data_IF_411079433785
#
_entry.id   IF_411079433785
#
_cell.length_a   1.000
_cell.length_b   1.000
_cell.length_c   1.000
_cell.angle_alpha   90.00
_cell.angle_beta   90.00
_cell.angle_gamma   90.00
#
_symmetry.space_group_name_H-M   'P 1'
#
loop_
_entity.id
_entity.type
_entity.pdbx_description
1 polymer ?
#
# COMPACT_ATOMS: atom_id res chain seq x y z
N UNK A 1 59.28 120.78 -41.50
CA UNK A 1 59.39 119.02 -41.10
C UNK A 1 58.30 118.58 -40.58
N UNK A 2 57.59 118.05 -41.82
CA UNK A 2 56.71 117.17 -41.70
C UNK A 2 57.26 115.62 -42.69
N UNK A 3 57.55 115.62 -43.46
CA UNK A 3 58.59 114.33 -44.25
C UNK A 3 59.11 113.26 -42.90
N UNK A 4 59.43 113.91 -42.12
CA UNK A 4 59.66 112.31 -41.16
C UNK A 4 58.81 111.53 -40.11
N UNK A 5 57.67 112.35 -40.34
CA UNK A 5 56.62 112.05 -39.55
C UNK A 5 55.76 111.34 -40.81
N UNK A 6 55.77 112.05 -41.98
CA UNK A 6 54.64 111.48 -43.20
C UNK A 6 55.88 110.22 -43.34
N UNK A 7 56.88 109.64 -43.35
CA UNK A 7 57.49 108.39 -43.42
C UNK A 7 56.92 107.39 -42.56
N UNK A 8 56.70 107.76 -41.32
CA UNK A 8 57.05 107.14 -40.10
C UNK A 8 55.37 106.66 -40.27
N UNK A 9 53.78 107.60 -40.70
CA UNK A 9 52.93 106.96 -40.97
C UNK A 9 52.23 105.99 -41.95
N UNK A 10 53.44 106.11 -43.37
CA UNK A 10 53.89 105.57 -44.22
C UNK A 10 54.47 103.72 -44.28
N UNK A 11 55.02 104.05 -43.23
CA UNK A 11 55.72 102.69 -42.98
C UNK A 11 54.72 101.97 -41.68
N UNK A 12 54.11 102.72 -40.96
CA UNK A 12 53.10 101.95 -39.82
C UNK A 12 52.30 101.51 -41.07
N UNK A 13 51.56 102.36 -41.99
CA UNK A 13 50.13 101.81 -42.96
C UNK A 13 50.93 100.59 -43.96
N UNK A 14 52.00 100.70 -44.28
CA UNK A 14 52.44 99.52 -44.54
C UNK A 14 52.56 97.99 -44.11
N UNK A 15 53.06 98.01 -42.89
CA UNK A 15 53.10 97.28 -41.57
C UNK A 15 51.33 96.51 -41.36
N UNK A 16 50.58 97.46 -41.24
CA UNK A 16 49.39 97.32 -40.16
C UNK A 16 48.31 96.75 -42.21
N UNK A 17 48.83 97.11 -43.25
CA UNK A 17 48.37 96.36 -44.18
C UNK A 17 49.40 95.23 -44.59
N UNK A 18 50.39 94.76 -44.31
CA UNK A 18 51.24 93.73 -44.38
C UNK A 18 50.69 92.65 -43.25
N UNK A 19 50.16 93.12 -42.06
CA UNK A 19 49.81 92.46 -40.85
C UNK A 19 48.11 91.94 -41.42
N UNK A 20 47.49 92.93 -41.81
CA UNK A 20 45.74 92.84 -42.67
C UNK A 20 45.98 91.53 -43.89
N UNK A 21 46.73 91.83 -44.40
CA UNK A 21 46.93 90.47 -45.34
C UNK A 21 47.28 89.23 -45.01
N UNK A 22 47.95 89.19 -44.20
CA UNK A 22 48.73 87.70 -43.23
C UNK A 22 47.54 87.67 -42.69
N UNK A 23 46.68 88.14 -41.69
CA UNK A 23 45.83 87.97 -40.95
C UNK A 23 44.47 87.63 -41.78
N UNK A 24 44.31 87.97 -42.98
CA UNK A 24 42.93 87.61 -43.81
C UNK A 24 43.25 86.42 -45.09
N UNK A 25 44.73 86.18 -44.93
CA UNK A 25 45.31 84.90 -45.76
C UNK A 25 45.21 83.93 -44.37
N UNK A 26 45.62 84.25 -43.51
CA UNK A 26 45.44 82.84 -42.44
C UNK A 26 44.39 82.56 -42.14
N UNK A 27 43.07 83.86 -41.84
CA UNK A 27 41.77 83.30 -41.45
C UNK A 27 41.22 82.64 -43.13
N UNK A 28 41.55 83.24 -44.05
CA UNK A 28 40.93 82.44 -45.28
C UNK A 28 41.62 80.95 -45.17
N UNK A 29 42.47 80.90 -45.05
CA UNK A 29 43.44 79.33 -44.54
C UNK A 29 42.52 78.31 -44.05
N UNK A 30 42.48 79.22 -42.84
CA UNK A 30 41.99 78.56 -41.14
C UNK A 30 40.40 77.92 -41.53
N UNK A 31 39.63 79.01 -42.33
CA UNK A 31 38.37 78.87 -43.05
C UNK A 31 38.47 78.09 -43.36
N UNK A 32 38.66 77.67 -44.66
CA UNK A 32 38.99 76.65 -45.49
C UNK A 32 39.21 75.01 -45.08
N UNK A 33 40.20 75.29 -44.02
CA UNK A 33 40.72 73.81 -43.17
C UNK A 33 39.56 73.79 -42.39
N UNK A 34 39.03 74.70 -41.75
CA UNK A 34 37.76 74.15 -40.47
C UNK A 34 36.56 73.27 -41.47
N UNK A 35 36.66 74.06 -43.17
CA UNK A 35 35.36 73.71 -43.53
C UNK A 35 35.60 72.41 -44.12
N UNK A 36 36.65 71.95 -44.85
CA UNK A 36 37.23 70.47 -44.66
C UNK A 36 37.33 69.94 -43.12
N UNK A 37 37.60 69.77 -42.26
CA UNK A 37 37.53 69.21 -41.40
C UNK A 37 36.39 68.73 -41.04
N UNK A 38 35.57 70.13 -41.33
CA UNK A 38 34.09 69.93 -40.94
C UNK A 38 33.48 68.81 -42.04
N UNK A 39 33.84 69.06 -43.26
CA UNK A 39 33.72 67.73 -44.09
C UNK A 39 34.07 66.48 -43.62
N UNK A 40 35.34 66.44 -43.36
CA UNK A 40 35.36 65.16 -43.31
C UNK A 40 34.85 64.49 -41.93
N UNK A 41 34.47 65.59 -40.62
CA UNK A 41 33.90 64.94 -39.70
C UNK A 41 32.38 64.33 -40.57
N UNK A 42 31.76 65.26 -40.81
CA UNK A 42 30.67 64.71 -41.31
C UNK A 42 30.69 63.36 -42.25
N UNK A 43 31.27 63.84 -43.39
CA UNK A 43 32.01 61.71 -43.71
C UNK A 43 31.96 60.62 -42.73
N UNK A 44 32.72 60.46 -41.87
CA UNK A 44 33.18 59.82 -40.90
C UNK A 44 31.81 59.28 -40.14
N UNK A 45 31.31 60.72 -39.32
CA UNK A 45 29.66 60.40 -39.13
C UNK A 45 28.61 59.33 -39.98
N UNK A 46 28.58 59.87 -41.33
CA UNK A 46 28.01 59.36 -42.36
C UNK A 46 28.31 57.93 -42.45
N UNK A 47 29.75 57.68 -42.81
CA UNK A 47 30.36 56.00 -42.11
C UNK A 47 29.82 55.33 -41.18
N UNK A 48 29.95 55.82 -39.88
CA UNK A 48 29.63 55.48 -39.03
C UNK A 48 27.94 54.67 -38.89
N UNK A 49 27.21 56.07 -38.98
CA UNK A 49 25.89 55.21 -39.30
C UNK A 49 25.12 54.57 -40.18
N UNK A 50 26.52 54.37 -41.07
CA UNK A 50 26.26 53.18 -42.10
C UNK A 50 26.37 51.80 -41.56
N UNK A 51 27.80 51.97 -40.62
CA UNK A 51 28.62 50.68 -40.13
C UNK A 51 27.43 50.37 -38.96
N UNK A 52 26.75 51.59 -38.53
CA UNK A 52 25.88 51.32 -37.29
C UNK A 52 24.19 50.44 -37.37
N UNK A 53 23.73 50.80 -39.12
CA UNK A 53 22.92 50.16 -39.40
C UNK A 53 23.21 49.00 -39.74
N UNK A 54 24.75 49.07 -40.71
CA UNK A 54 24.79 47.43 -41.06
C UNK A 54 24.95 45.98 -39.78
N UNK A 55 25.36 46.67 -39.05
CA UNK A 55 25.75 46.49 -37.96
C UNK A 55 24.42 45.81 -36.97
N UNK A 56 23.62 46.46 -37.22
CA UNK A 56 22.29 46.28 -36.47
C UNK A 56 21.27 45.57 -37.48
N UNK A 57 21.23 45.67 -38.85
CA UNK A 57 20.51 44.17 -39.74
C UNK A 57 21.54 42.92 -39.51
N UNK A 58 22.74 42.76 -39.16
CA UNK A 58 23.83 41.38 -39.61
C UNK A 58 23.02 41.14 -37.75
N UNK A 59 22.80 41.65 -37.15
CA UNK A 59 22.25 40.94 -35.31
C UNK A 59 20.94 40.77 -35.44
N UNK A 60 19.73 41.69 -36.17
CA UNK A 60 18.70 40.72 -36.26
C UNK A 60 18.76 39.49 -37.19
N UNK A 61 19.91 39.79 -38.57
CA UNK A 61 19.40 37.98 -39.26
C UNK A 61 19.73 37.32 -38.23
N UNK A 62 20.96 37.43 -37.63
CA UNK A 62 21.70 36.58 -36.44
C UNK A 62 20.52 35.83 -35.54
N UNK A 63 20.15 36.91 -34.88
CA UNK A 63 18.72 36.87 -34.05
C UNK A 63 17.78 35.62 -34.66
N UNK A 64 17.43 35.88 -35.81
CA UNK A 64 16.06 35.43 -36.49
C UNK A 64 17.41 33.48 -36.77
N UNK A 65 18.50 33.78 -37.12
CA UNK A 65 19.24 32.66 -37.11
C UNK A 65 18.93 31.76 -35.97
N UNK A 66 19.37 32.28 -34.73
CA UNK A 66 19.85 31.82 -33.34
C UNK A 66 18.43 30.78 -33.28
N UNK A 67 17.24 31.83 -33.55
CA UNK A 67 15.56 31.72 -32.67
C UNK A 67 15.29 29.90 -33.62
N UNK A 68 15.79 29.92 -35.06
CA UNK A 68 15.76 29.15 -36.15
C UNK A 68 16.31 27.99 -35.39
N UNK A 69 17.39 27.60 -34.78
CA UNK A 69 18.63 26.88 -34.48
C UNK A 69 17.85 26.61 -32.84
N UNK A 70 17.34 27.08 -32.36
CA UNK A 70 16.67 26.97 -30.93
C UNK A 70 15.29 26.27 -30.90
N UNK A 71 14.60 26.56 -32.40
CA UNK A 71 13.34 26.12 -32.83
C UNK A 71 13.73 24.26 -33.08
N UNK A 72 14.20 24.48 -33.49
CA UNK A 72 14.97 22.99 -34.20
C UNK A 72 15.62 22.32 -32.99
N UNK A 73 16.42 22.36 -32.50
CA UNK A 73 17.08 21.69 -30.91
C UNK A 73 16.00 21.37 -30.15
N UNK A 74 15.05 22.38 -29.55
CA UNK A 74 13.67 21.73 -29.32
C UNK A 74 13.13 20.57 -30.33
N UNK A 75 12.99 20.56 -31.48
CA UNK A 75 12.33 19.71 -31.76
C UNK A 75 13.17 18.21 -31.88
N UNK A 76 13.99 18.44 -31.77
CA UNK A 76 15.52 17.13 -32.05
C UNK A 76 15.15 16.52 -30.62
N UNK A 77 15.06 17.62 -29.57
CA UNK A 77 15.11 17.14 -28.10
C UNK A 77 13.75 15.92 -27.87
N UNK A 78 12.47 17.14 -28.32
CA UNK A 78 11.57 16.21 -27.99
C UNK A 78 11.16 15.11 -29.05
N UNK A 79 11.81 14.66 -30.15
CA UNK A 79 12.04 13.49 -30.90
C UNK A 79 12.89 12.66 -30.28
N UNK A 80 14.09 13.00 -29.46
CA UNK A 80 15.22 12.18 -28.87
C UNK A 80 14.29 11.59 -27.65
N UNK A 81 13.49 12.28 -26.76
CA UNK A 81 13.08 12.07 -25.85
C UNK A 81 11.93 10.71 -26.15
N UNK A 82 10.87 11.42 -26.83
CA UNK A 82 9.60 10.33 -27.37
C UNK A 82 10.52 8.86 -28.09
N UNK A 83 11.60 8.80 -28.62
CA UNK A 83 12.15 7.88 -28.93
C UNK A 83 12.90 6.98 -27.77
N UNK A 84 13.54 7.55 -26.98
CA UNK A 84 13.93 6.95 -25.56
C UNK A 84 13.22 6.32 -25.24
N UNK A 85 11.54 7.05 -24.66
CA UNK A 85 10.38 6.50 -23.97
C UNK A 85 9.98 5.31 -24.51
N UNK A 86 9.81 5.17 -25.55
CA UNK A 86 9.65 4.25 -26.76
C UNK A 86 10.43 3.45 -26.67
N UNK A 87 11.74 3.20 -26.85
CA UNK A 87 12.40 2.21 -26.69
C UNK A 87 12.64 1.57 -25.32
N UNK A 88 12.40 2.25 -24.45
CA UNK A 88 12.31 2.09 -22.96
C UNK A 88 10.67 1.13 -22.68
N UNK A 89 9.56 1.47 -23.16
CA UNK A 89 8.33 1.12 -23.01
C UNK A 89 8.27 -0.24 -23.82
N UNK A 90 9.00 -0.47 -25.28
CA UNK A 90 9.25 -1.51 -26.09
C UNK A 90 10.17 -2.65 -24.94
N UNK A 91 11.07 -1.90 -24.44
CA UNK A 91 12.48 -3.37 -23.65
C UNK A 91 11.32 -3.93 -22.97
N UNK A 92 11.20 -2.98 -21.64
CA UNK A 92 9.90 -3.49 -20.43
C UNK A 92 9.18 -4.65 -21.00
N UNK A 93 8.04 -4.10 -22.16
CA UNK A 93 7.55 -4.94 -22.89
C UNK A 93 7.56 -5.95 -23.07
N UNK A 94 8.92 -6.42 -24.20
CA UNK A 94 9.99 -7.58 -24.31
C UNK A 94 9.96 -8.02 -23.33
N UNK A 95 10.77 -7.86 -21.65
CA UNK A 95 10.85 -8.43 -20.55
C UNK A 95 9.31 -8.73 -19.83
N UNK A 96 8.41 -8.28 -20.40
CA UNK A 96 6.86 -8.58 -19.67
C UNK A 96 6.72 -10.50 -20.35
N UNK A 97 6.55 -10.35 -21.71
CA UNK A 97 6.65 -11.13 -22.40
C UNK A 97 7.24 -12.05 -21.81
N UNK A 98 8.32 -11.96 -22.01
CA UNK A 98 9.59 -13.35 -21.50
C UNK A 98 9.44 -14.13 -20.29
N UNK A 99 8.77 -12.49 -19.54
CA UNK A 99 8.79 -13.20 -17.68
C UNK A 99 7.25 -14.36 -17.82
N UNK A 100 6.32 -13.33 -18.29
CA UNK A 100 4.72 -14.19 -18.47
C UNK A 100 5.43 -15.75 -18.96
N UNK A 101 5.98 -16.49 -19.81
CA UNK A 101 6.35 -17.47 -20.39
C UNK A 101 7.39 -18.10 -19.35
N UNK A 102 8.29 -17.25 -19.14
CA UNK A 102 8.81 -18.16 -17.96
C UNK A 102 7.83 -18.44 -16.51
N UNK A 103 7.06 -17.82 -16.33
CA UNK A 103 6.09 -18.34 -15.14
C UNK A 103 5.53 -19.54 -15.58
N UNK A 104 4.77 -19.37 -16.41
CA UNK A 104 4.07 -20.08 -17.52
C UNK A 104 5.06 -21.81 -17.21
N UNK A 105 5.89 -21.40 -17.42
CA UNK A 105 6.57 -22.58 -17.03
C UNK A 105 6.40 -23.12 -16.16
N UNK A 106 7.18 -22.59 -15.19
CA UNK A 106 7.36 -22.54 -13.72
C UNK A 106 6.02 -23.25 -12.83
N UNK A 107 5.10 -22.68 -13.48
CA UNK A 107 3.46 -23.04 -12.99
C UNK A 107 3.52 -24.00 -13.12
N UNK A 108 3.25 -24.48 -14.41
CA UNK A 108 3.36 -25.89 -15.03
C UNK A 108 4.36 -26.79 -14.35
N UNK A 109 5.71 -27.07 -13.65
CA UNK A 109 6.45 -27.65 -13.26
C UNK A 109 6.30 -27.62 -11.73
N UNK A 110 5.41 -26.46 -11.07
CA UNK A 110 4.85 -26.57 -9.54
C UNK A 110 6.20 -26.10 -8.66
N UNK A 111 6.73 -25.80 -9.78
CA UNK A 111 8.28 -24.62 -8.55
C UNK A 111 8.19 -23.26 -7.86
N UNK A 112 7.08 -23.59 -6.89
CA UNK A 112 6.41 -22.33 -6.36
C UNK A 112 7.35 -21.22 -5.97
N UNK A 113 8.39 -21.42 -5.34
CA UNK A 113 9.45 -20.78 -5.19
C UNK A 113 10.10 -19.80 -5.87
N UNK A 114 10.41 -20.04 -7.33
CA UNK A 114 10.59 -19.58 -8.09
C UNK A 114 9.03 -18.57 -9.21
N UNK A 115 8.24 -19.77 -9.03
CA UNK A 115 6.66 -18.67 -9.82
C UNK A 115 6.47 -17.61 -8.75
N UNK A 116 6.54 -17.85 -7.52
CA UNK A 116 6.25 -16.72 -6.05
C UNK A 116 6.86 -15.50 -6.78
N UNK A 117 8.47 -15.69 -6.72
CA UNK A 117 9.10 -14.29 -7.04
C UNK A 117 9.01 -13.94 -8.19
N UNK A 118 9.00 -14.79 -9.55
CA UNK A 118 8.39 -14.22 -10.95
C UNK A 118 7.22 -13.90 -10.82
N UNK A 119 5.64 -14.21 -9.98
CA UNK A 119 5.10 -13.55 -10.09
C UNK A 119 4.73 -12.31 -9.86
N UNK A 120 5.50 -11.93 -8.50
CA UNK A 120 5.88 -10.59 -8.29
C UNK A 120 6.53 -9.51 -9.02
N UNK A 121 7.67 -9.99 -9.72
CA UNK A 121 8.20 -9.46 -10.55
C UNK A 121 7.89 -9.10 -11.77
N UNK A 122 6.88 -10.20 -12.44
CA UNK A 122 5.71 -9.73 -13.50
C UNK A 122 4.43 -8.75 -13.30
N UNK A 123 3.94 -8.75 -11.63
CA UNK A 123 3.10 -7.81 -11.11
C UNK A 123 3.42 -6.10 -11.42
N UNK A 124 4.71 -6.32 -10.57
CA UNK A 124 5.86 -5.21 -11.02
C UNK A 124 5.35 -4.38 -12.29
N UNK A 125 6.13 -5.28 -13.09
CA UNK A 125 6.68 -5.22 -14.48
C UNK A 125 4.57 -4.36 -15.37
N UNK A 126 3.67 -5.35 -14.83
CA UNK A 126 2.33 -4.83 -15.33
C UNK A 126 2.05 -3.95 -14.70
N UNK A 127 2.25 -3.15 -13.62
CA UNK A 127 1.83 -1.77 -13.22
C UNK A 127 2.58 -0.41 -14.09
N UNK A 128 3.66 -0.77 -14.76
CA UNK A 128 4.17 0.62 -15.71
C UNK A 128 3.92 0.27 -16.97
N UNK A 129 2.58 -0.57 -17.08
CA UNK A 129 1.82 -0.68 -18.36
C UNK A 129 0.16 -0.12 -17.61
N UNK A 130 0.03 0.30 -17.18
CA UNK A 130 -1.37 0.72 -16.85
C UNK A 130 -2.05 1.90 -17.59
N UNK A 131 -0.92 2.48 -18.29
CA UNK A 131 -1.50 3.82 -18.78
C UNK A 131 -1.57 3.45 -20.43
N UNK A 132 -1.50 1.91 -20.66
CA UNK A 132 -1.55 1.07 -21.81
C UNK A 132 -2.46 0.14 -21.84
N UNK A 133 -3.58 0.21 -21.57
CA UNK A 133 -4.52 -0.58 -21.06
C UNK A 133 -5.25 -1.44 -22.35
N UNK A 134 -5.55 -0.42 -23.13
CA UNK A 134 -6.04 -0.47 -24.29
C UNK A 134 -5.33 -1.64 -25.20
N UNK A 135 -4.20 -1.27 -24.87
CA UNK A 135 -3.15 -1.86 -26.22
C UNK A 135 -3.49 -3.48 -26.09
N UNK A 136 -4.16 -4.40 -27.12
CA UNK A 136 -4.56 -5.01 -27.66
C UNK A 136 -3.19 -6.23 -27.21
N UNK A 137 -2.10 -6.28 -27.28
CA UNK A 137 -1.12 -7.35 -27.37
C UNK A 137 -1.01 -7.17 -25.32
N UNK A 138 -1.09 -5.91 -24.80
CA UNK A 138 -1.20 -5.74 -23.25
C UNK A 138 -1.79 -6.32 -22.85
N UNK A 139 -3.48 -6.15 -23.27
CA UNK A 139 -4.56 -6.73 -22.62
C UNK A 139 -4.66 -8.72 -22.77
N UNK A 140 -3.66 -9.37 -23.87
CA UNK A 140 -3.73 -10.20 -23.97
C UNK A 140 -2.34 -10.43 -22.96
N UNK A 141 -1.25 -10.01 -22.80
CA UNK A 141 -0.77 -10.36 -22.02
C UNK A 141 -1.65 -10.53 -20.50
N UNK A 142 -2.05 -10.01 -20.01
CA UNK A 142 -3.13 -9.51 -18.80
C UNK A 142 -4.01 -10.96 -18.49
N UNK A 143 -4.51 -11.20 -19.60
CA UNK A 143 -5.29 -12.58 -19.77
C UNK A 143 -4.64 -13.93 -19.28
N UNK A 144 -3.61 -14.29 -20.20
CA UNK A 144 -2.22 -14.63 -19.89
C UNK A 144 -1.87 -14.79 -18.30
N UNK A 145 -1.61 -13.63 -17.76
CA UNK A 145 -1.00 -13.78 -16.10
C UNK A 145 -2.01 -13.87 -15.58
N UNK A 146 -3.51 -13.63 -15.73
CA UNK A 146 -5.21 -13.65 -15.37
C UNK A 146 -4.79 -15.74 -15.23
N UNK A 147 -5.03 -16.06 -16.00
CA UNK A 147 -5.29 -18.07 -16.24
C UNK A 147 -3.88 -18.49 -15.73
N UNK A 148 -2.36 -17.38 -15.80
CA UNK A 148 -1.44 -18.31 -14.50
C UNK A 148 -2.05 -18.23 -13.24
N UNK A 149 -2.83 -16.94 -12.68
CA UNK A 149 -2.82 -16.88 -11.78
C UNK A 149 -3.37 -18.19 -11.28
N UNK A 150 -4.85 -18.13 -11.66
CA UNK A 150 -6.05 -19.30 -11.98
C UNK A 150 -5.17 -20.85 -11.61
N UNK A 151 -4.14 -20.93 -12.32
CA UNK A 151 -3.51 -22.44 -12.69
C UNK A 151 -2.81 -22.33 -11.25
N UNK A 152 -2.12 -21.71 -10.94
CA UNK A 152 -1.40 -21.65 -9.40
C UNK A 152 -2.40 -21.60 -8.46
N UNK A 153 -3.40 -21.10 -8.10
CA UNK A 153 -4.16 -21.11 -7.12
C UNK A 153 -5.13 -22.89 -7.08
N UNK A 154 -5.01 -23.28 -8.24
CA UNK A 154 -6.07 -24.83 -8.56
C UNK A 154 -4.95 -25.64 -7.63
N UNK A 155 -3.63 -25.54 -8.47
CA UNK A 155 -2.22 -26.59 -8.13
C UNK A 155 -2.31 -26.43 -6.91
N UNK A 156 -1.89 -24.86 -6.16
CA UNK A 156 -1.78 -25.05 -4.49
C UNK A 156 -2.87 -25.44 -4.21
N UNK A 157 -4.11 -25.52 -4.54
CA UNK A 157 -4.99 -25.52 -3.39
C UNK A 157 -5.59 -26.85 -3.14
N UNK A 158 -4.99 -27.86 -4.90
CA UNK A 158 -5.27 -29.16 -5.00
C UNK A 158 -3.87 -30.10 -4.04
N UNK A 159 -2.61 -29.55 -4.40
CA UNK A 159 -1.70 -29.88 -3.06
C UNK A 159 -2.02 -29.79 -1.60
N UNK A 160 -2.45 -28.53 -1.20
CA UNK A 160 -3.04 -28.65 0.34
C UNK A 160 -4.18 -29.60 0.44
N UNK A 161 -5.19 -29.75 -0.64
CA UNK A 161 -5.86 -30.70 -0.03
C UNK A 161 -5.54 -32.73 -0.43
N UNK A 162 -4.59 -32.80 -0.80
CA UNK A 162 -3.76 -34.19 -0.70
C UNK A 162 -3.30 -34.29 0.67
N UNK A 163 -2.41 -32.91 1.19
CA UNK A 163 -1.99 -33.11 2.66
C UNK A 163 -2.84 -33.92 3.38
N UNK A 164 -2.41 -34.53 4.08
CA UNK A 164 -3.04 -35.22 5.23
C UNK A 164 -3.87 -36.44 4.59
N UNK A 165 -3.79 -36.93 3.97
CA UNK A 165 -4.34 -38.21 2.97
C UNK A 165 -3.11 -39.26 2.92
N UNK A 166 -2.24 -39.26 2.92
CA UNK A 166 -0.58 -39.94 3.01
C UNK A 166 -0.17 -40.47 4.19
N UNK A 167 -0.13 -41.83 4.12
CA UNK A 167 0.60 -42.68 5.22
C UNK A 167 1.89 -41.97 5.79
N UNK A 168 1.61 -41.77 6.92
CA UNK A 168 2.33 -41.46 8.06
C UNK A 168 4.20 -41.25 7.89
N UNK A 169 4.71 -40.70 7.22
CA UNK A 169 6.00 -40.02 6.83
C UNK A 169 5.62 -39.09 5.74
N UNK A 170 5.24 -37.84 6.05
CA UNK A 170 5.27 -36.96 5.21
C UNK A 170 6.53 -36.37 4.73
N UNK A 171 6.90 -36.69 3.12
CA UNK A 171 7.92 -36.56 3.09
C UNK A 171 8.47 -34.75 3.07
N UNK A 172 9.94 -34.90 3.64
CA UNK A 172 10.54 -33.44 3.81
C UNK A 172 10.13 -32.60 2.97
N UNK A 173 10.06 -33.15 1.48
CA UNK A 173 10.58 -32.46 0.29
C UNK A 173 8.71 -31.73 -0.22
N UNK A 174 8.12 -32.88 0.44
CA UNK A 174 6.79 -32.22 0.19
C UNK A 174 6.59 -30.66 1.86
N UNK A 175 6.67 -31.42 2.33
CA UNK A 175 6.29 -30.01 3.49
C UNK A 175 6.83 -28.97 2.81
N UNK A 176 8.44 -29.01 2.22
CA UNK A 176 9.43 -27.71 1.60
C UNK A 176 8.60 -27.25 0.53
N UNK A 177 7.88 -28.25 0.05
CA UNK A 177 7.43 -27.21 -1.46
C UNK A 177 5.79 -26.96 -1.12
N UNK A 178 4.87 -27.21 -0.08
CA UNK A 178 3.83 -26.58 0.24
C UNK A 178 4.31 -25.23 1.09
N UNK A 179 5.05 -25.39 1.84
CA UNK A 179 6.06 -24.12 2.34
C UNK A 179 6.03 -22.93 1.33
N UNK A 180 6.86 -23.41 0.37
CA UNK A 180 6.83 -22.72 -0.83
C UNK A 180 5.76 -22.58 -1.41
N UNK A 181 4.62 -23.03 -1.72
CA UNK A 181 3.13 -22.67 -2.02
C UNK A 181 3.02 -21.37 -1.55
N UNK A 182 2.95 -21.40 0.08
CA UNK A 182 2.57 -20.26 0.83
C UNK A 182 3.13 -19.26 0.13
N UNK A 183 4.45 -19.18 -0.43
CA UNK A 183 4.92 -17.93 -0.97
C UNK A 183 4.14 -17.35 -2.56
N UNK A 184 3.84 -18.41 -2.84
CA UNK A 184 2.85 -18.04 -4.72
C UNK A 184 1.22 -17.55 -3.71
N UNK A 185 1.15 -17.90 -2.50
CA UNK A 185 -0.57 -17.05 -2.07
C UNK A 185 0.09 -15.94 -1.61
N UNK A 186 0.46 -15.45 -1.25
CA UNK A 186 1.28 -14.53 -0.56
C UNK A 186 1.46 -13.08 -1.76
N UNK A 187 2.06 -13.91 -2.55
CA UNK A 187 2.32 -13.08 -4.18
C UNK A 187 0.87 -12.89 -5.02
N UNK A 188 0.21 -14.04 -4.62
CA UNK A 188 -1.28 -13.80 -5.27
C UNK A 188 -2.31 -12.58 -4.54
N UNK A 189 -3.43 -12.65 -4.23
CA UNK A 189 -4.51 -11.38 -4.07
C UNK A 189 -4.39 -12.05 -2.49
N UNK A 190 -5.06 -11.30 -1.61
CA UNK A 190 -5.07 -11.74 0.32
C UNK A 190 -6.18 -12.88 0.50
N UNK A 191 -7.38 -12.35 -0.38
CA UNK A 191 -8.51 -13.52 -0.84
C UNK A 191 -8.74 -14.59 -1.10
N UNK A 192 -7.11 -15.29 -1.76
CA UNK A 192 -6.32 -16.51 -1.84
C UNK A 192 -6.26 -17.26 -0.61
N UNK A 193 -5.41 -16.17 0.26
CA UNK A 193 -4.84 -16.94 2.00
C UNK A 193 -6.73 -17.11 2.09
N UNK A 194 -7.03 -16.20 2.75
CA UNK A 194 -8.59 -16.55 2.90
C UNK A 194 -9.12 -17.67 2.95
N UNK A 195 -9.23 -17.99 1.49
CA UNK A 195 -10.21 -19.00 1.46
C UNK A 195 -9.31 -20.22 1.59
N UNK A 196 -8.23 -20.23 1.12
CA UNK A 196 -7.49 -21.50 1.23
C UNK A 196 -7.04 -21.52 2.91
N UNK A 197 -7.04 -21.25 3.89
CA UNK A 197 -7.06 -20.99 5.44
C UNK A 197 -8.32 -21.08 5.83
N UNK A 198 -9.36 -21.28 5.03
CA UNK A 198 -10.73 -21.24 5.73
C UNK A 198 -10.95 -22.66 4.51
N UNK A 199 -10.64 -23.15 4.18
CA UNK A 199 -10.85 -24.79 3.26
C UNK A 199 -9.94 -25.35 4.09
N UNK A 200 -8.70 -25.35 4.43
CA UNK A 200 -8.17 -25.94 5.75
C UNK A 200 -8.51 -26.33 6.80
N UNK A 201 -8.98 -25.47 7.59
CA UNK A 201 -9.64 -25.74 8.78
C UNK A 201 -10.96 -26.10 8.78
N UNK A 202 -11.52 -26.15 7.56
CA UNK A 202 -12.91 -26.61 7.47
C UNK A 202 -12.45 -27.79 7.54
N UNK A 203 -11.62 -28.84 6.75
CA UNK A 203 -11.21 -29.79 6.62
C UNK A 203 -10.38 -30.22 7.60
N UNK A 204 -9.63 -29.64 8.39
CA UNK A 204 -9.46 -30.74 9.69
C UNK A 204 -10.75 -30.88 10.60
N UNK A 205 -11.50 -29.76 10.88
CA UNK A 205 -12.74 -30.07 11.46
C UNK A 205 -13.90 -30.52 10.83
N UNK A 206 -13.33 -31.62 10.11
CA UNK A 206 -14.43 -32.94 9.37
C UNK A 206 -14.49 -34.17 10.18
N UNK A 207 -13.46 -34.32 11.19
CA UNK A 207 -13.07 -35.27 11.80
C UNK A 207 -13.70 -34.85 13.46
N UNK A 208 -13.70 -33.46 13.57
CA UNK A 208 -14.34 -33.32 14.97
C UNK A 208 -15.85 -33.52 14.68
N UNK A 209 -16.29 -32.64 13.47
CA UNK A 209 -18.22 -32.94 13.56
C UNK A 209 -18.16 -34.28 13.71
N UNK A 210 -18.31 -35.14 12.82
CA UNK A 210 -18.24 -36.59 12.84
C UNK A 210 -17.86 -37.14 13.83
N UNK A 211 -17.02 -36.76 15.06
CA UNK A 211 -16.70 -37.44 16.08
C UNK A 211 -18.38 -37.15 17.18
N UNK A 212 -18.23 -35.96 17.34
CA UNK A 212 -19.09 -35.35 18.12
C UNK A 212 -20.60 -34.66 17.75
N UNK A 213 -20.89 -34.87 16.60
CA UNK A 213 -22.25 -34.86 16.26
C UNK A 213 -22.97 -36.08 16.49
N UNK A 214 -22.19 -37.23 16.46
CA UNK A 214 -22.77 -38.52 17.20
C UNK A 214 -23.43 -38.69 18.11
N UNK A 215 -24.23 -39.12 18.35
CA UNK A 215 -25.49 -38.85 19.89
C UNK A 215 -24.75 -39.59 20.93
N UNK A 216 -23.57 -40.27 21.04
CA UNK A 216 -23.17 -40.60 22.40
C UNK A 216 -22.43 -39.48 22.69
N UNK A 217 -21.49 -38.94 21.75
CA UNK A 217 -20.89 -37.35 22.06
C UNK A 217 -21.41 -35.89 21.95
N UNK A 218 -22.42 -36.07 21.77
CA UNK A 218 -23.22 -35.06 21.59
C UNK A 218 -24.04 -34.83 22.98
N UNK A 219 -23.22 -34.60 23.96
CA UNK A 219 -23.83 -34.47 25.29
C UNK A 219 -23.21 -33.10 25.79
N UNK A 220 -23.50 -32.34 27.15
CA UNK A 220 -23.32 -31.36 28.37
C UNK A 220 -21.73 -32.17 28.78
N UNK A 221 -22.17 -33.21 29.25
CA UNK A 221 -20.81 -33.96 30.16
C UNK A 221 -19.80 -34.25 29.50
N UNK A 222 -19.99 -34.06 27.85
CA UNK A 222 -18.65 -34.29 26.85
C UNK A 222 -18.09 -33.24 26.35
N UNK A 223 -18.63 -31.77 27.00
CA UNK A 223 -18.15 -30.82 26.20
C UNK A 223 -16.43 -30.55 26.79
N UNK A 224 -15.95 -30.97 28.05
CA UNK A 224 -14.34 -31.47 28.05
C UNK A 224 -13.89 -31.88 27.04
N UNK A 225 -14.18 -32.96 26.76
CA UNK A 225 -13.66 -33.90 25.40
C UNK A 225 -13.36 -32.79 24.59
N UNK A 226 -14.27 -32.21 23.91
CA UNK A 226 -14.14 -31.29 22.92
C UNK A 226 -13.00 -30.29 23.25
N UNK A 227 -12.90 -29.93 24.47
CA UNK A 227 -11.48 -28.80 24.54
C UNK A 227 -9.86 -29.85 24.29
N UNK A 228 -10.26 -31.04 25.10
CA UNK A 228 -8.92 -31.88 25.08
C UNK A 228 -8.25 -32.48 23.51
N UNK A 229 -9.24 -32.41 23.14
CA UNK A 229 -9.59 -32.39 21.15
C UNK A 229 -9.20 -31.81 20.09
N UNK A 230 -8.74 -30.64 20.44
CA UNK A 230 -8.49 -29.64 20.00
C UNK A 230 -6.86 -29.59 20.23
N UNK A 231 -7.00 -29.35 21.87
CA UNK A 231 -5.54 -28.94 22.09
C UNK A 231 -4.66 -30.58 21.70
N UNK A 232 -5.40 -31.65 21.87
CA UNK A 232 -4.67 -32.76 21.21
C UNK A 232 -4.11 -32.49 19.68
N UNK A 233 -5.17 -32.37 18.88
CA UNK A 233 -4.76 -31.79 17.58
C UNK A 233 -3.94 -30.50 17.14
N UNK A 234 -3.55 -29.42 17.54
CA UNK A 234 -2.99 -28.62 17.70
C UNK A 234 -1.27 -29.10 17.40
N UNK A 235 -0.96 -30.07 19.03
CA UNK A 235 0.14 -30.44 19.38
C UNK A 235 0.73 -31.67 18.39
N UNK A 236 -0.23 -32.61 18.11
CA UNK A 236 0.18 -33.93 17.35
C UNK A 236 0.39 -33.17 15.37
N UNK A 237 0.10 -32.20 14.83
CA UNK A 237 0.01 -31.91 13.72
C UNK A 237 1.25 -30.47 13.71
N UNK A 238 2.43 -30.70 14.65
CA UNK A 238 3.26 -29.19 14.49
C UNK A 238 4.36 -28.95 13.14
N UNK A 239 4.14 -30.15 12.91
CA UNK A 239 5.56 -30.15 11.62
C UNK A 239 4.54 -29.91 10.58
N UNK A 240 3.02 -30.26 10.06
CA UNK A 240 2.00 -29.56 9.53
C UNK A 240 1.87 -27.86 9.80
N UNK A 241 1.63 -27.77 10.77
CA UNK A 241 1.53 -25.48 11.30
C UNK A 241 2.79 -25.43 11.09
N UNK A 242 4.24 -26.02 10.87
CA UNK A 242 5.27 -25.06 11.06
C UNK A 242 5.31 -24.42 9.10
N UNK A 243 4.82 -25.17 8.25
CA UNK A 243 4.33 -25.03 6.59
C UNK A 243 3.76 -24.15 6.32
N UNK A 244 2.90 -23.31 7.53
CA UNK A 244 2.30 -21.49 7.39
C UNK A 244 3.07 -20.89 7.84
N UNK A 245 3.11 -19.85 7.46
CA UNK A 245 3.43 -18.40 8.01
C UNK A 245 3.27 -18.04 8.65
N UNK A 246 3.70 -17.89 10.05
CA UNK A 246 3.42 -16.97 11.31
C UNK A 246 2.07 -16.31 11.23
N UNK A 247 2.79 -15.17 10.03
CA UNK A 247 1.62 -13.71 9.71
C UNK A 247 0.49 -14.63 9.45
N UNK A 248 -0.29 -15.36 8.94
CA UNK A 248 -1.48 -16.03 8.65
C UNK A 248 -2.09 -16.74 9.90
N UNK A 249 -1.58 -16.54 11.28
CA UNK A 249 -2.09 -16.98 12.52
C UNK A 249 -3.19 -18.30 12.11
N UNK A 250 -2.94 -19.02 11.19
CA UNK A 250 -3.75 -20.81 11.36
C UNK A 250 -4.37 -21.13 12.12
N UNK A 251 -2.91 -21.44 13.51
CA UNK A 251 -3.30 -22.40 14.31
C UNK A 251 -4.72 -21.12 15.14
N UNK A 252 -4.37 -19.71 15.30
CA UNK A 252 -5.86 -19.55 15.69
C UNK A 252 -6.94 -18.98 15.08
N UNK A 253 -7.08 -18.94 13.75
CA UNK A 253 -8.45 -18.93 12.69
C UNK A 253 -8.81 -20.50 13.18
N UNK A 254 -8.23 -21.51 12.90
CA UNK A 254 -8.72 -23.09 13.51
C UNK A 254 -9.43 -22.97 14.69
N UNK A 255 -8.68 -22.40 15.62
CA UNK A 255 -9.42 -22.31 17.25
C UNK A 255 -10.70 -21.53 17.56
N UNK A 256 -10.90 -20.50 16.64
CA UNK A 256 -12.18 -19.53 16.19
C UNK A 256 -13.25 -20.42 15.49
N UNK A 257 -13.09 -21.10 14.50
CA UNK A 257 -14.20 -21.79 13.82
C UNK A 257 -14.08 -22.92 14.93
N UNK A 258 -13.64 -23.33 15.34
CA UNK A 258 -13.73 -24.69 16.45
C UNK A 258 -14.25 -24.12 17.48
N UNK A 259 -14.54 -23.17 17.90
CA UNK A 259 -14.94 -22.10 18.94
C UNK A 259 -16.67 -21.84 18.43
N UNK A 260 -16.46 -21.60 17.06
CA UNK A 260 -18.52 -21.32 16.58
C UNK A 260 -18.94 -22.62 16.51
N UNK A 261 -18.17 -23.32 16.09
CA UNK A 261 -18.87 -24.91 15.70
C UNK A 261 -19.50 -25.42 16.71
N UNK A 262 -18.27 -25.34 17.79
CA UNK A 262 -18.66 -25.94 19.28
C UNK A 262 -19.74 -25.12 19.73
N UNK A 263 -20.01 -23.50 19.81
CA UNK A 263 -21.34 -23.22 20.49
C UNK A 263 -22.02 -23.41 19.78
N UNK A 264 -22.50 -23.53 18.74
CA UNK A 264 -23.76 -23.98 17.84
C UNK A 264 -24.00 -25.72 18.14
N UNK A 265 -23.27 -26.52 17.82
CA UNK A 265 -23.18 -27.84 18.74
C UNK A 265 -23.97 -27.65 20.50
N UNK A 266 -23.30 -26.90 21.22
CA UNK A 266 -24.12 -26.86 22.37
C UNK A 266 -25.28 -25.82 22.68
N UNK A 267 -25.45 -25.21 21.56
CA UNK A 267 -26.65 -24.66 21.66
C UNK A 267 -27.44 -25.64 21.14
N UNK A 268 -27.33 -26.47 20.27
CA UNK A 268 -28.30 -27.05 19.71
C UNK A 268 -28.84 -28.38 20.49
N UNK A 269 -27.78 -28.57 21.79
CA UNK A 269 -27.78 -30.01 22.22
C UNK A 269 -28.91 -29.09 23.59
N UNK A 270 -28.62 -27.74 24.22
CA UNK A 270 -29.22 -27.11 24.95
C UNK A 270 -30.82 -26.92 24.83
N UNK A 271 -31.30 -26.62 23.71
CA UNK A 271 -31.97 -26.58 22.91
C UNK A 271 -33.14 -27.64 22.65
N UNK A 272 -32.59 -28.91 22.23
CA UNK A 272 -32.98 -30.32 22.38
C UNK A 272 -33.20 -31.08 23.30
N UNK A 273 -32.77 -30.50 24.44
CA UNK A 273 -32.99 -31.84 25.60
C UNK A 273 -34.84 -31.41 26.23
N UNK A 274 -34.82 -32.44 25.97
CA UNK A 274 -36.47 -33.16 26.50
C UNK A 274 -36.95 -32.89 28.32
N UNK A 275 -35.50 -32.87 28.86
CA UNK A 275 -35.61 -32.58 30.80
C UNK A 275 -34.53 -31.78 30.86
N UNK A 276 -34.50 -30.70 31.77
CA UNK A 276 -33.75 -29.74 32.61
C UNK A 276 -32.46 -30.56 32.60
N UNK A 277 -31.40 -30.04 32.26
CA UNK A 277 -29.96 -30.44 32.63
C UNK A 277 -30.01 -30.51 33.99
N UNK A 278 -29.00 -31.47 34.19
CA UNK A 278 -28.40 -31.33 35.71
C UNK A 278 -27.56 -30.08 36.07
N UNK A 279 -27.50 -29.61 37.41
CA UNK A 279 -27.18 -27.63 37.34
C UNK A 279 -26.01 -28.37 37.67
N UNK A 280 -25.26 -29.47 38.05
CA UNK A 280 -24.13 -29.93 38.53
C UNK A 280 -23.10 -30.19 36.86
N UNK A 281 -24.09 -30.90 36.15
CA UNK A 281 -23.70 -30.85 34.67
C UNK A 281 -23.22 -29.59 33.67
N UNK A 282 -24.01 -28.58 34.28
CA UNK A 282 -24.02 -27.41 33.37
C UNK A 282 -22.88 -26.38 34.17
N UNK A 283 -23.11 -26.20 35.34
CA UNK A 283 -21.99 -25.71 36.09
C UNK A 283 -19.95 -26.20 35.82
N UNK A 284 -20.15 -27.64 35.77
CA UNK A 284 -18.99 -28.21 35.39
C UNK A 284 -18.55 -27.55 33.69
N UNK A 285 -19.42 -27.89 33.10
CA UNK A 285 -19.43 -27.44 31.20
C UNK A 285 -19.25 -26.10 31.47
N UNK A 286 -19.55 -25.14 31.74
CA UNK A 286 -19.28 -23.83 31.93
C UNK A 286 -18.16 -23.75 32.63
N UNK A 287 -17.62 -23.89 33.65
CA UNK A 287 -16.12 -24.01 34.33
C UNK A 287 -15.03 -24.70 33.53
N UNK A 288 -15.28 -25.41 32.87
CA UNK A 288 -14.51 -25.68 31.71
C UNK A 288 -14.61 -24.94 30.26
N UNK A 289 -15.26 -24.56 29.82
CA UNK A 289 -15.07 -23.32 28.80
C UNK A 289 -14.59 -22.45 29.04
N UNK A 290 -14.92 -21.61 30.30
CA UNK A 290 -14.11 -21.00 30.83
C UNK A 290 -12.41 -20.78 30.75
N UNK A 291 -11.81 -21.80 31.84
CA UNK A 291 -10.27 -22.68 31.99
C UNK A 291 -10.16 -22.60 30.16
N UNK A 292 -11.01 -23.21 29.12
CA UNK A 292 -10.04 -23.00 28.14
C UNK A 292 -9.95 -21.94 27.47
N UNK A 293 -11.30 -20.86 27.50
CA UNK A 293 -11.57 -19.15 26.32
C UNK A 293 -9.88 -19.28 27.23
N UNK A 294 -9.84 -18.93 28.81
CA UNK A 294 -8.38 -18.11 29.46
C UNK A 294 -7.50 -18.76 28.89
N UNK A 295 -6.82 -20.16 29.19
CA UNK A 295 -6.26 -21.05 28.06
C UNK A 295 -5.90 -20.24 26.57
N UNK A 296 -6.74 -20.15 25.71
CA UNK A 296 -6.43 -19.72 24.59
C UNK A 296 -6.67 -18.34 24.79
N UNK A 297 -6.95 -17.38 25.24
CA UNK A 297 -6.28 -15.99 25.62
C UNK A 297 -5.01 -15.67 25.72
N UNK A 298 -4.64 -16.32 27.08
CA UNK A 298 -2.85 -16.30 27.12
C UNK A 298 -2.34 -16.48 26.35
N UNK A 299 -2.83 -17.92 25.23
CA UNK A 299 -1.75 -18.31 24.20
C UNK A 299 -1.47 -17.31 22.91
N UNK A 300 -3.01 -16.66 22.83
CA UNK A 300 -2.61 -15.76 21.51
C UNK A 300 -2.64 -14.59 21.94
N UNK A 301 -2.79 -13.97 23.48
CA UNK A 301 -2.58 -12.37 23.59
C UNK A 301 -1.13 -11.86 23.56
N UNK A 302 -0.19 -12.73 23.44
CA UNK A 302 1.27 -12.20 23.19
C UNK A 302 1.97 -11.39 23.99
N UNK A 303 1.69 -12.51 25.41
CA UNK A 303 2.86 -12.42 26.60
C UNK A 303 2.69 -11.07 27.28
N UNK A 304 1.38 -10.59 27.63
CA UNK A 304 0.73 -9.07 27.91
C UNK A 304 0.14 -9.20 29.43
N UNK A 305 -0.13 -10.48 29.64
CA UNK A 305 -0.66 -11.04 30.69
C UNK A 305 0.23 -11.33 31.61
N UNK A 306 1.30 -11.89 31.64
CA UNK A 306 2.30 -13.08 32.44
C UNK A 306 2.69 -11.68 33.36
N UNK A 307 2.51 -10.18 33.16
CA UNK A 307 3.23 -9.40 34.27
C UNK A 307 2.19 -9.23 35.65
N UNK A 308 0.99 -9.66 35.74
CA UNK A 308 -0.17 -9.44 36.39
C UNK A 308 -0.62 -10.50 37.39
N UNK A 309 -0.49 -11.62 36.91
CA UNK A 309 -0.58 -13.02 37.64
C UNK A 309 0.64 -13.63 38.71
N UNK A 310 2.13 -13.31 38.61
CA UNK A 310 3.14 -13.47 39.16
C UNK A 310 3.42 -13.44 40.97
N UNK A 311 2.67 -12.58 41.30
CA UNK A 311 2.80 -12.27 42.84
C UNK A 311 1.51 -13.25 43.68
N UNK A 312 1.03 -14.11 42.92
CA UNK A 312 -0.37 -15.05 44.40
C UNK A 312 0.43 -16.50 43.56
N UNK A 313 1.58 -16.82 43.65
CA UNK A 313 1.91 -18.30 43.61
C UNK A 313 3.42 -18.95 44.58
N UNK A 314 3.01 -18.66 45.81
CA UNK A 314 3.39 -19.72 46.54
C UNK A 314 2.75 -21.18 47.15
N UNK A 315 2.99 -22.00 47.17
CA UNK A 315 2.42 -23.72 47.64
C UNK A 315 1.25 -23.75 48.24
N UNK A 316 0.65 -24.32 47.51
CA UNK A 316 0.73 -26.08 48.25
C UNK A 316 -0.86 -26.26 47.78
N UNK A 317 -0.14 -27.80 47.49
CA UNK A 317 -1.53 -29.06 46.54
C UNK A 317 -3.20 -28.89 47.22
N UNK A 318 -4.17 -28.88 46.37
CA UNK A 318 -5.46 -28.88 46.93
C UNK A 318 -6.16 -28.65 45.59
N UNK A 319 -6.35 -29.55 44.73
CA UNK A 319 -6.86 -29.98 43.34
C UNK A 319 -8.93 -29.97 43.65
N UNK A 320 -8.99 -30.07 44.82
CA UNK A 320 -10.22 -30.53 45.46
C UNK A 320 -11.14 -28.85 45.49
N UNK A 321 -10.06 -27.72 46.44
CA UNK A 321 -10.71 -26.80 46.68
C UNK A 321 -10.58 -25.62 45.78
N UNK A 322 -9.99 -25.96 44.74
CA UNK A 322 -10.42 -24.72 43.68
C UNK A 322 -11.71 -25.06 42.94
N UNK A 323 -11.54 -26.66 42.76
CA UNK A 323 -12.87 -26.69 41.91
C UNK A 323 -14.42 -25.95 42.71
N UNK A 324 -14.41 -25.63 43.98
CA UNK A 324 -15.22 -25.34 44.81
C UNK A 324 -15.40 -24.10 44.81
N UNK A 325 -14.32 -23.24 44.46
CA UNK A 325 -14.13 -22.00 44.22
C UNK A 325 -14.43 -21.30 43.46
N UNK A 326 -14.08 -21.70 42.12
CA UNK A 326 -14.79 -21.59 40.98
C UNK A 326 -16.27 -21.51 40.51
N UNK A 327 -16.42 -22.93 41.21
CA UNK A 327 -18.31 -22.92 40.79
C UNK A 327 -18.77 -21.70 42.06
N UNK A 328 -18.48 -20.83 42.80
CA UNK A 328 -19.37 -20.05 44.02
C UNK A 328 -19.12 -18.61 42.84
N UNK A 329 -17.79 -18.22 42.92
CA UNK A 329 -17.49 -17.38 41.92
C UNK A 329 -17.93 -16.76 40.69
N UNK A 330 -18.23 -17.98 39.35
CA UNK A 330 -19.18 -18.12 39.19
C UNK A 330 -20.95 -17.88 39.07
N UNK A 331 -21.12 -18.91 40.26
CA UNK A 331 -22.58 -18.06 40.79
C UNK A 331 -22.64 -16.87 41.16
N UNK A 332 -21.68 -16.08 41.72
CA UNK A 332 -21.65 -14.98 42.51
C UNK A 332 -21.68 -13.92 40.91
N UNK A 333 -20.48 -14.36 40.12
CA UNK A 333 -21.28 -13.26 38.81
C UNK A 333 -22.42 -13.91 37.74
N UNK A 334 -22.59 -14.70 37.87
CA UNK A 334 -24.18 -14.51 37.09
C UNK A 334 -25.19 -14.33 38.15
N UNK A 335 -25.45 -14.88 39.44
CA UNK A 335 -26.32 -14.04 40.31
C UNK A 335 -26.55 -12.52 40.56
N UNK A 336 -25.29 -11.86 40.27
CA UNK A 336 -24.92 -10.74 40.30
C UNK A 336 -25.26 -9.94 38.53
N UNK A 337 -25.69 -10.79 37.51
CA UNK A 337 -26.14 -10.44 35.72
C UNK A 337 -27.78 -10.92 36.43
N UNK A 338 -28.17 -11.40 36.59
CA UNK A 338 -29.52 -11.95 36.74
C UNK A 338 -30.16 -11.60 38.11
N UNK A 339 -29.82 -10.70 38.97
CA UNK A 339 -30.16 -9.76 39.88
C UNK A 339 -30.45 -8.32 39.50
N UNK A 340 -30.09 -7.99 38.15
CA UNK A 340 -30.31 -6.47 37.75
C UNK A 340 -31.82 -6.66 36.68
N UNK A 341 -32.79 -5.61 37.57
CA UNK A 341 -33.76 -5.77 37.44
C UNK A 341 -34.04 -5.03 35.77
N UNK A 342 -34.62 -5.90 35.13
CA UNK A 342 -34.97 -4.85 33.83
C UNK A 342 -36.14 -3.78 33.89
N UNK A 343 -35.57 -2.38 33.48
CA UNK A 343 -36.05 -1.21 33.91
C UNK A 343 -36.66 -1.05 32.76
N UNK A 344 -38.23 -2.47 32.47
CA UNK A 344 -38.97 -2.23 31.79
C UNK A 344 -40.36 -2.19 32.14
N UNK A 345 -40.46 -2.44 33.59
CA UNK A 345 -41.91 -2.21 34.13
C UNK A 345 -42.20 -1.25 35.14
N UNK A 346 -41.39 0.05 34.47
CA UNK A 346 -42.32 1.75 35.56
C UNK A 346 -43.14 2.21 34.02
N UNK A 347 -43.37 1.97 33.03
CA UNK A 347 -44.10 2.48 32.53
C UNK A 347 -45.68 2.94 32.38
N UNK A 348 -46.43 1.42 33.11
CA UNK A 348 -47.52 0.87 33.11
C UNK A 348 -48.34 1.34 34.26
N UNK A 349 -47.78 2.33 35.08
CA UNK A 349 -48.74 3.37 36.28
C UNK A 349 -49.24 4.76 36.11
N UNK A 350 -48.64 5.25 34.73
CA UNK A 350 -48.98 6.34 34.99
C UNK A 350 -50.18 6.73 33.78
N UNK A 351 -50.49 5.97 33.22
CA UNK A 351 -52.04 5.93 32.33
C UNK A 351 -53.33 5.59 32.60
N UNK A 352 -53.68 4.92 34.13
CA UNK A 352 -54.73 5.17 34.60
C UNK A 352 -55.10 6.17 35.77
N UNK A 353 -54.82 7.60 35.99
CA UNK A 353 -55.54 8.50 36.52
C UNK A 353 -55.80 10.07 36.25
N UNK A 354 -56.24 9.58 34.83
CA UNK A 354 -56.46 10.80 33.76
C UNK A 354 -57.47 10.37 32.81
N UNK A 355 -58.84 9.91 33.74
CA UNK A 355 -60.00 9.88 32.68
C UNK A 355 -61.37 9.29 33.42
N UNK A 356 -61.87 10.68 34.79
CA UNK A 356 -63.39 10.86 34.83
C UNK A 356 -63.50 11.71 35.17
N UNK A 357 -63.42 12.43 33.86
CA UNK A 357 -65.14 13.26 33.67
C UNK A 357 -65.81 14.07 34.51
N UNK A 358 -66.20 15.25 34.33
CA UNK A 358 -67.35 15.96 34.80
C UNK A 358 -67.79 16.20 33.62
N UNK A 359 -69.05 15.83 33.19
CA UNK A 359 -69.97 16.00 31.64
C UNK A 359 -71.23 16.97 32.57
N UNK A 360 -72.11 17.75 32.07
CA UNK A 360 -72.91 18.63 32.66
C UNK A 360 -74.28 18.04 32.49
N UNK A 361 -75.50 18.56 33.46
CA UNK A 361 -76.20 18.61 33.07
C UNK A 361 -77.94 17.67 33.90
N UNK A 362 -78.39 17.17 34.58
CA UNK A 362 -79.45 18.20 34.54
C UNK A 362 -79.63 18.33 36.63
#
# INVERSE_FOLDING_TARGET
>A
GVEPLMQKIQSEIRRVDASILAAVRQQSNSGTKAKEELAAATNAVQELMYKIREIKTKAEQSETMVQEICRDIKKLDCAKRHITTTITALHRLTMLVSAVEQLQVMASKRQYKEAAAQLEAVNQLCSHFEAYRDVPKISELREKLKNIKKILKSHVYSDFTSLGTGKETEDEDLLQQLSDACLVVDALEPSVREELVKNFCSKELISYKQIFDGAELAKLDKTERRYAWIKRRLRSNEDTWKIFPPSWHVDYLLCIQFCKITRTQLVDILNNLKEKPDVATLLLALQRTLEFEEELAEKFSGGTTTARNKELESDDENEGTEHNKIVSDIRKKYEKKLGVPNDEAEQDKEKQKDLSVPGAGV
#
